data_IF_497481449828
#
_entry.id   IF_497481449828
#
_cell.length_a   1.000
_cell.length_b   1.000
_cell.length_c   1.000
_cell.angle_alpha   90.00
_cell.angle_beta   90.00
_cell.angle_gamma   90.00
#
_symmetry.space_group_name_H-M   'P 1'
#
loop_
_entity.id
_entity.type
_entity.pdbx_description
1 polymer ?
#
# COMPACT_ATOMS: atom_id res chain seq x y z
N UNK A 1 -7.24 15.07 8.75
CA UNK A 1 -6.28 14.72 8.33
C UNK A 1 -5.56 13.97 9.63
N UNK A 2 -4.52 13.16 9.56
CA UNK A 2 -4.23 12.59 10.67
C UNK A 2 -3.13 13.65 10.89
N UNK A 3 -2.46 13.96 12.22
CA UNK A 3 -1.58 15.06 12.67
C UNK A 3 -0.22 13.95 12.03
N UNK A 4 0.73 15.13 11.94
CA UNK A 4 2.07 15.02 11.33
C UNK A 4 2.60 14.19 12.40
N UNK A 5 2.84 14.71 13.33
CA UNK A 5 3.37 14.22 14.68
C UNK A 5 3.31 12.89 15.52
N UNK A 6 2.01 12.03 14.93
CA UNK A 6 1.78 11.11 15.38
C UNK A 6 1.95 9.90 14.29
N UNK A 7 2.82 10.42 13.10
CA UNK A 7 3.47 9.36 11.77
C UNK A 7 4.97 8.67 12.30
N UNK A 8 5.80 8.93 13.55
CA UNK A 8 6.77 8.68 13.59
C UNK A 8 8.14 8.61 12.87
N UNK A 9 7.74 9.55 11.57
CA UNK A 9 8.65 10.16 10.65
C UNK A 9 10.06 10.46 10.94
N UNK A 10 11.22 10.81 10.41
CA UNK A 10 12.27 11.18 10.90
C UNK A 10 12.56 12.83 9.89
N UNK A 11 11.43 13.35 9.05
CA UNK A 11 11.51 14.35 8.24
C UNK A 11 10.76 15.38 8.62
N UNK A 12 10.63 16.69 8.73
CA UNK A 12 9.75 17.67 9.12
C UNK A 12 8.50 17.39 8.17
N UNK A 13 7.71 18.16 8.95
CA UNK A 13 6.24 18.02 7.72
C UNK A 13 6.41 19.17 6.64
N UNK A 14 5.68 18.27 5.01
CA UNK A 14 5.81 18.70 3.93
C UNK A 14 7.02 18.75 3.25
N UNK A 15 8.49 17.86 3.71
CA UNK A 15 9.44 17.26 2.99
C UNK A 15 8.83 16.27 2.03
N UNK A 16 8.33 15.34 2.40
CA UNK A 16 7.59 14.65 0.87
C UNK A 16 6.33 14.86 0.82
N UNK A 17 5.83 14.90 -0.53
CA UNK A 17 4.83 15.21 -1.60
C UNK A 17 3.54 14.25 -0.16
N UNK A 18 2.10 14.90 0.44
CA UNK A 18 1.11 14.37 0.55
C UNK A 18 -0.08 13.51 -0.72
N UNK A 19 0.13 12.40 -0.29
CA UNK A 19 -0.73 11.50 -0.78
C UNK A 19 -1.81 10.74 0.20
N UNK A 20 -3.25 10.45 -0.84
CA UNK A 20 -4.23 9.99 0.00
C UNK A 20 -5.00 8.89 -1.20
N UNK A 21 -5.45 8.14 -0.72
CA UNK A 21 -6.03 7.20 -1.26
C UNK A 21 -7.36 6.68 -1.23
N UNK A 22 -8.23 5.85 -1.72
CA UNK A 22 -9.13 5.31 -1.66
C UNK A 22 -9.53 3.84 -2.12
N UNK A 23 -9.60 3.02 -0.99
CA UNK A 23 -9.62 1.47 -0.85
C UNK A 23 -10.90 1.25 -2.03
N UNK A 24 -10.84 1.34 -3.02
CA UNK A 24 -11.82 0.54 -4.12
C UNK A 24 -12.34 -0.79 -3.68
N UNK A 25 -11.93 -1.61 -3.33
CA UNK A 25 -11.95 -2.58 -3.37
C UNK A 25 -11.61 -3.30 -2.16
N UNK A 26 -12.26 -4.31 -1.17
CA UNK A 26 -11.17 -5.07 -0.01
C UNK A 26 -9.73 -5.44 -0.47
N UNK A 27 -8.53 -5.79 -0.05
CA UNK A 27 -7.63 -6.31 0.09
C UNK A 27 -7.65 -7.44 0.39
N UNK A 28 -8.25 -8.72 -0.49
CA UNK A 28 -8.31 -9.80 -0.13
C UNK A 28 -7.63 -10.55 -1.04
N UNK A 29 -7.14 -11.60 -1.02
CA UNK A 29 -6.64 -12.65 -1.71
C UNK A 29 -7.19 -12.76 -2.87
N UNK A 30 -8.42 -13.31 -2.69
CA UNK A 30 -9.24 -13.19 -3.96
C UNK A 30 -9.71 -12.03 -4.71
N UNK A 31 -9.80 -11.00 -4.33
CA UNK A 31 -9.97 -9.79 -5.02
C UNK A 31 -8.74 -9.24 -5.46
N UNK A 32 -7.52 -9.63 -5.33
CA UNK A 32 -6.38 -9.65 -6.49
C UNK A 32 -5.99 -10.45 -6.70
N UNK A 33 -6.49 -11.54 -7.10
CA UNK A 33 -6.33 -12.95 -8.05
C UNK A 33 -7.70 -12.43 -9.02
N UNK A 34 -8.55 -12.04 -8.67
CA UNK A 34 -9.71 -11.47 -9.49
C UNK A 34 -9.01 -10.29 -10.05
N UNK A 35 -8.70 -9.18 -9.56
CA UNK A 35 -8.17 -7.98 -10.50
C UNK A 35 -7.35 -8.47 -11.65
N UNK A 36 -6.05 -9.21 -10.94
CA UNK A 36 -5.14 -9.27 -12.07
C UNK A 36 -5.50 -10.46 -13.30
N UNK A 37 -6.30 -11.49 -12.89
CA UNK A 37 -6.89 -12.20 -14.09
C UNK A 37 -7.67 -11.30 -14.96
N UNK A 38 -8.39 -10.22 -14.74
CA UNK A 38 -9.45 -9.25 -15.14
C UNK A 38 -8.45 -8.26 -16.02
N UNK A 39 -7.12 -8.26 -15.26
CA UNK A 39 -6.18 -6.87 -15.86
C UNK A 39 -6.15 -6.90 -17.63
N UNK A 40 -5.96 -5.96 -18.06
CA UNK A 40 -5.05 -6.33 -19.51
C UNK A 40 -3.68 -7.17 -19.60
N UNK A 41 -3.35 -7.41 -20.38
CA UNK A 41 -1.84 -8.47 -20.36
C UNK A 41 -0.98 -7.74 -19.66
N UNK A 42 -0.86 -6.22 -20.56
CA UNK A 42 0.69 -5.08 -20.03
C UNK A 42 0.42 -5.12 -18.50
N UNK A 43 -1.17 -4.59 -17.80
CA UNK A 43 -0.94 -4.53 -16.15
C UNK A 43 -0.15 -6.26 -15.69
N UNK A 44 -1.00 -6.97 -16.05
CA UNK A 44 -0.10 -8.32 -14.94
C UNK A 44 0.70 -8.64 -15.42
N UNK A 45 2.09 -8.38 -16.92
CA UNK A 45 3.42 -8.33 -17.25
C UNK A 45 3.78 -7.37 -15.98
N UNK A 46 3.67 -5.93 -15.56
CA UNK A 46 4.13 -5.31 -14.85
C UNK A 46 3.93 -5.91 -12.95
N UNK A 47 2.89 -5.89 -12.85
CA UNK A 47 2.55 -6.69 -11.52
C UNK A 47 2.99 -7.83 -11.19
N UNK A 48 3.52 -9.14 -12.21
CA UNK A 48 4.34 -10.00 -12.36
C UNK A 48 5.68 -9.56 -12.51
N UNK A 49 6.25 -8.91 -12.71
CA UNK A 49 7.76 -8.39 -13.00
C UNK A 49 8.23 -7.90 -11.48
N UNK A 50 7.01 -6.86 -10.73
CA UNK A 50 7.47 -6.56 -9.34
C UNK A 50 7.74 -7.66 -8.49
N UNK A 51 6.27 -8.35 -8.74
CA UNK A 51 6.10 -9.80 -7.66
C UNK A 51 7.56 -10.24 -7.88
N UNK A 52 8.13 -10.99 -9.26
CA UNK A 52 9.62 -11.49 -9.11
C UNK A 52 10.41 -11.14 -8.47
N UNK A 53 10.56 -9.50 -8.64
CA UNK A 53 11.87 -9.07 -8.06
C UNK A 53 11.72 -9.20 -6.99
N UNK A 54 10.51 -9.49 -6.36
CA UNK A 54 10.97 -9.62 -4.28
C UNK A 54 10.25 -10.46 -4.32
N UNK A 55 10.05 -11.64 -4.98
CA UNK A 55 9.88 -12.79 -4.75
C UNK A 55 8.32 -13.23 -4.19
N UNK A 56 7.46 -12.53 -4.09
CA UNK A 56 5.59 -12.30 -3.84
C UNK A 56 4.92 -13.26 -4.08
N UNK A 57 4.26 -13.93 -3.48
CA UNK A 57 2.85 -14.68 -3.48
C UNK A 57 1.68 -13.55 -3.70
N UNK A 58 0.52 -13.99 -4.26
CA UNK A 58 -0.69 -13.05 -4.08
C UNK A 58 -1.39 -13.33 -2.29
N UNK A 59 -0.81 -14.07 -1.57
CA UNK A 59 -0.84 -14.14 -0.34
C UNK A 59 0.02 -13.27 0.52
N UNK A 60 0.95 -13.26 0.33
CA UNK A 60 2.08 -11.61 0.27
C UNK A 60 1.46 -10.47 -0.09
N UNK A 61 0.58 -10.16 -1.12
CA UNK A 61 0.07 -8.99 -1.51
C UNK A 61 -1.42 -8.82 -0.46
N UNK A 62 -1.54 -10.02 0.17
CA UNK A 62 -3.28 -9.78 0.76
C UNK A 62 -2.75 -9.85 2.17
N UNK A 63 -1.50 -9.94 2.74
CA UNK A 63 -1.28 -9.98 4.16
C UNK A 63 -0.66 -8.78 4.42
N UNK A 64 -2.08 -7.87 4.34
CA UNK A 64 -2.16 -6.20 5.35
C UNK A 64 -1.66 -6.58 6.84
N UNK A 65 -1.10 -5.51 7.40
CA UNK A 65 -1.06 -5.64 8.60
C UNK A 65 -1.24 -4.30 8.97
N UNK A 66 -2.07 -4.02 10.73
CA UNK A 66 -2.73 -2.46 10.51
C UNK A 66 -1.85 -2.83 12.53
N UNK A 67 -1.21 -1.81 12.81
CA UNK A 67 -1.05 -1.80 13.73
C UNK A 67 -0.51 -0.38 14.55
N UNK A 68 0.22 0.00 16.14
CA UNK A 68 0.18 1.01 16.32
C UNK A 68 1.58 1.24 15.82
N UNK A 69 1.87 2.40 15.62
CA UNK A 69 3.06 3.47 15.48
C UNK A 69 4.27 3.65 16.94
N UNK A 70 5.07 2.94 16.69
CA UNK A 70 5.85 3.14 18.11
C UNK A 70 6.51 4.50 17.67
N UNK A 71 6.66 5.11 19.32
CA UNK A 71 7.43 6.30 19.33
C UNK A 71 9.16 6.13 18.94
N UNK A 72 9.07 7.16 17.44
CA UNK A 72 10.62 6.71 17.70
C UNK A 72 10.80 8.56 16.68
N UNK A 73 11.88 9.13 16.84
CA UNK A 73 11.95 10.25 15.82
C UNK A 73 11.24 11.36 17.38
N UNK A 74 11.01 11.33 18.15
CA UNK A 74 10.43 12.26 19.33
C UNK A 74 8.64 12.25 19.07
N UNK A 75 8.08 11.48 17.62
CA UNK A 75 6.87 11.16 17.49
C UNK A 75 6.68 9.88 17.21
N UNK A 76 5.36 9.78 17.07
CA UNK A 76 4.49 7.99 16.98
C UNK A 76 2.81 8.52 18.08
N UNK A 77 2.18 6.95 17.77
CA UNK A 77 1.53 6.46 19.15
C UNK A 77 -0.26 6.49 17.27
N UNK A 78 -0.13 6.74 16.64
CA UNK A 78 -1.23 6.75 15.07
C UNK A 78 -0.78 5.20 14.96
N UNK A 79 -2.26 5.36 14.53
CA UNK A 79 -2.12 3.85 13.48
C UNK A 79 -1.59 3.47 12.02
N UNK A 80 -0.54 2.83 11.63
CA UNK A 80 -0.32 2.33 10.37
C UNK A 80 -0.98 1.17 10.04
N UNK A 81 -0.72 1.39 8.39
CA UNK A 81 -1.31 0.33 7.77
C UNK A 81 -0.04 -0.11 6.52
N UNK A 82 0.59 -1.67 6.61
CA UNK A 82 1.57 -1.99 6.76
C UNK A 82 0.91 -3.22 4.80
N UNK A 83 1.49 -2.72 4.21
CA UNK A 83 0.63 -3.36 2.92
C UNK A 83 2.27 -4.32 2.29
N UNK A 84 1.55 -5.42 1.81
CA UNK A 84 2.88 -6.75 1.56
C UNK A 84 3.54 -6.01 0.22
N UNK A 85 3.48 -5.15 -0.62
CA UNK A 85 5.19 -4.57 -1.41
C UNK A 85 4.22 -2.98 -1.56
N UNK A 86 4.70 -2.59 -3.05
CA UNK A 86 4.64 -1.08 -3.09
C UNK A 86 2.96 -0.58 -3.61
N UNK A 87 2.68 0.58 -3.07
CA UNK A 87 1.26 0.77 -3.09
C UNK A 87 0.74 0.88 -4.88
N UNK A 88 1.77 0.83 -5.50
CA UNK A 88 1.46 1.27 -7.31
C UNK A 88 1.27 -0.40 -7.24
N UNK A 89 1.15 -1.29 -7.05
CA UNK A 89 0.66 -2.55 -7.40
C UNK A 89 -0.59 -2.47 -7.37
N UNK A 90 -1.24 -2.49 -6.30
CA UNK A 90 -2.49 -2.16 -5.72
C UNK A 90 -3.25 -1.00 -6.16
N UNK A 91 -2.93 0.02 -6.86
CA UNK A 91 -3.46 0.66 -8.00
C UNK A 91 -3.38 0.49 -9.64
N UNK A 92 -2.54 -0.35 -9.67
CA UNK A 92 -2.47 -1.25 -10.79
C UNK A 92 -3.39 -2.10 -11.39
N UNK A 93 -4.49 -3.02 -10.20
CA UNK A 93 -5.26 -3.93 -9.63
C UNK A 93 -6.31 -3.37 -9.81
N UNK A 94 -6.52 -1.70 -9.36
CA UNK A 94 -7.43 -1.04 -9.46
C UNK A 94 -8.06 -1.66 -7.83
N UNK A 95 -7.56 -1.60 -6.98
CA UNK A 95 -7.60 -2.09 -5.40
C UNK A 95 -7.47 -0.53 -4.87
N UNK A 96 -6.91 0.01 -5.46
CA UNK A 96 -6.52 1.57 -4.39
C UNK A 96 -6.46 2.41 -5.66
N UNK A 97 -6.92 3.57 -5.05
CA UNK A 97 -6.83 4.99 -6.48
C UNK A 97 -6.80 5.88 -5.36
N UNK A 98 -6.01 6.54 -6.07
CA UNK A 98 -4.93 7.97 -5.34
C UNK A 98 -6.38 8.77 -5.40
N UNK A 99 -6.64 9.53 -4.61
CA UNK A 99 -7.79 10.91 -4.68
C UNK A 99 -6.64 12.07 -3.93
N UNK A 100 -7.35 13.29 -4.50
CA UNK A 100 -6.78 15.15 -4.68
C UNK A 100 -7.48 15.45 -3.59
#
# INVERSE_FOLDING_TARGET
MLPYTSRGLPYPEGYQPYHKYEVVKDITRENIVKSYNQSPKIIQDKVSVEMKKWNLSFDDLANIRKGEIAKVFGQGGGTQIQFGTSISVYELLGLLKEIV
#
